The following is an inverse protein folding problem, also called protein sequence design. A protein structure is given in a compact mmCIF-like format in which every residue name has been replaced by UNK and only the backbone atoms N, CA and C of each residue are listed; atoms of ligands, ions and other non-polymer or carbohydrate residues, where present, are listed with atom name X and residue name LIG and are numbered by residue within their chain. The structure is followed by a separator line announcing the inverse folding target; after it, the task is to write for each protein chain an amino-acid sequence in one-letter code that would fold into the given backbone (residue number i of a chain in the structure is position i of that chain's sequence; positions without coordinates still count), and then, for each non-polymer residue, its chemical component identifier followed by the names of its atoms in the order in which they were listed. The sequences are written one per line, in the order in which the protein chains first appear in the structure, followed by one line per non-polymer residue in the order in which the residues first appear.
data_IF_070524246899
#
_entry.id   IF_070524246899
#
_cell.length_a   1.000
_cell.length_b   1.000
_cell.length_c   1.000
_cell.angle_alpha   90.00
_cell.angle_beta   90.00
_cell.angle_gamma   90.00
#
_symmetry.space_group_name_H-M   'P 1'
#
loop_
_entity.id
_entity.type
_entity.pdbx_description
1 polymer ?
#
# COMPACT_ATOMS: atom_id res chain seq x y z
N UNK A 1 3.32 17.53 -45.62
CA UNK A 1 3.01 16.44 -45.44
C UNK A 1 3.40 16.58 -43.95
N UNK A 2 1.90 17.24 -43.66
CA UNK A 2 1.75 17.24 -41.81
C UNK A 2 1.44 15.88 -41.13
N UNK A 3 2.44 15.19 -40.02
CA UNK A 3 1.99 13.93 -39.25
C UNK A 3 1.34 14.92 -38.02
N UNK A 4 0.05 14.78 -38.13
CA UNK A 4 -0.33 14.99 -36.36
C UNK A 4 -0.21 13.96 -35.66
N UNK A 5 0.42 14.52 -35.09
CA UNK A 5 0.65 13.13 -34.22
C UNK A 5 -0.83 13.04 -32.88
N UNK A 6 -1.31 12.07 -33.29
CA UNK A 6 -2.88 11.57 -32.16
C UNK A 6 -1.80 11.86 -30.68
N UNK A 7 -2.75 12.07 -29.78
CA UNK A 7 -2.94 12.29 -28.48
C UNK A 7 -3.58 10.69 -28.05
N UNK A 8 -2.09 10.33 -27.57
CA UNK A 8 -2.19 8.79 -26.83
C UNK A 8 -3.03 9.16 -25.31
N UNK A 9 -4.13 9.05 -25.13
CA UNK A 9 -5.01 9.18 -24.29
C UNK A 9 -4.56 7.79 -23.60
N UNK A 10 -3.64 8.01 -22.55
CA UNK A 10 -3.66 7.14 -21.38
C UNK A 10 -5.08 6.96 -20.40
N UNK A 11 -5.77 5.80 -20.79
CA UNK A 11 -6.84 5.82 -20.06
C UNK A 11 -6.34 5.14 -18.80
N UNK A 12 -6.14 6.58 -17.82
CA UNK A 12 -5.94 6.41 -16.38
C UNK A 12 -7.74 7.14 -16.46
N UNK A 13 -8.76 6.00 -15.89
CA UNK A 13 -10.01 6.57 -15.67
C UNK A 13 -9.72 7.15 -14.05
N UNK A 14 -9.75 8.36 -14.11
CA UNK A 14 -9.43 9.26 -12.40
C UNK A 14 -10.64 7.86 -11.61
N UNK A 15 -9.71 7.33 -10.46
CA UNK A 15 -10.74 6.59 -9.64
C UNK A 15 -11.47 7.51 -9.07
N UNK A 16 -12.69 6.84 -9.14
CA UNK A 16 -14.03 7.60 -8.41
C UNK A 16 -13.62 8.07 -7.12
N UNK A 17 -14.08 9.12 -6.32
CA UNK A 17 -14.51 9.39 -5.20
C UNK A 17 -14.80 8.46 -4.10
N UNK A 18 -15.61 7.54 -4.57
CA UNK A 18 -16.26 6.52 -4.21
C UNK A 18 -15.26 5.06 -4.14
N UNK A 19 -14.33 4.78 -4.72
CA UNK A 19 -13.14 3.85 -4.98
C UNK A 19 -11.98 4.23 -3.89
N UNK A 20 -11.56 5.92 -3.28
CA UNK A 20 -11.14 5.70 -2.42
C UNK A 20 -10.97 5.57 -1.19
N UNK A 21 -12.10 5.28 -0.24
CA UNK A 21 -12.02 4.86 0.90
C UNK A 21 -12.30 3.27 1.32
N UNK A 22 -12.06 2.49 0.36
CA UNK A 22 -12.40 0.98 0.43
C UNK A 22 -10.69 1.03 -0.57
N UNK A 23 -9.97 1.49 -1.22
CA UNK A 23 -8.16 1.79 -1.00
C UNK A 23 -7.82 1.98 -0.11
N UNK A 24 -7.76 3.07 0.56
CA UNK A 24 -7.54 3.51 1.86
C UNK A 24 -7.28 2.77 2.94
N UNK A 25 -8.78 1.44 2.88
CA UNK A 25 -8.86 0.49 4.14
C UNK A 25 -8.02 -0.70 3.51
N UNK A 26 -7.64 -0.96 2.20
CA UNK A 26 -7.15 -2.22 1.55
C UNK A 26 -6.09 -1.99 2.18
N UNK A 27 -5.35 -0.46 1.93
CA UNK A 27 -4.12 -0.28 1.88
C UNK A 27 -3.58 -0.31 3.92
N UNK A 28 -4.30 -0.26 4.76
CA UNK A 28 -4.22 -0.22 5.70
C UNK A 28 -4.23 -1.57 6.29
N UNK A 29 -4.86 -2.44 5.46
CA UNK A 29 -5.04 -4.01 5.73
C UNK A 29 -3.24 -4.72 5.07
N UNK A 30 -2.74 -3.98 4.34
CA UNK A 30 -1.88 -4.48 3.51
C UNK A 30 -0.40 -3.52 5.17
N UNK A 31 -0.86 -2.89 5.09
CA UNK A 31 0.59 -2.01 6.01
C UNK A 31 0.20 -2.82 7.23
N UNK A 32 -0.57 -3.74 7.95
CA UNK A 32 -1.07 -4.47 9.20
C UNK A 32 -0.07 -5.56 9.15
N UNK A 33 -0.97 -6.34 7.23
CA UNK A 33 -0.21 -7.83 7.11
C UNK A 33 1.62 -7.47 7.23
N UNK A 34 2.25 -6.57 6.35
CA UNK A 34 3.82 -6.05 6.40
C UNK A 34 4.25 -5.91 7.72
N UNK A 35 3.54 -5.31 8.82
CA UNK A 35 4.40 -5.28 9.68
C UNK A 35 3.89 -6.21 10.55
N UNK A 36 3.19 -7.46 10.38
CA UNK A 36 2.84 -8.40 11.24
C UNK A 36 4.46 -9.65 10.51
N UNK A 37 4.59 -9.60 8.93
CA UNK A 37 5.52 -10.56 9.08
C UNK A 37 7.01 -9.61 9.37
N UNK A 38 7.06 -8.63 8.94
CA UNK A 38 8.33 -8.03 9.70
C UNK A 38 8.75 -8.08 10.85
N UNK A 39 7.65 -8.36 12.08
CA UNK A 39 8.07 -8.77 13.26
C UNK A 39 8.66 -10.11 13.12
N UNK A 40 7.80 -11.14 12.44
CA UNK A 40 8.46 -12.29 12.56
C UNK A 40 9.74 -12.36 11.69
N UNK A 41 9.91 -12.15 10.58
CA UNK A 41 11.23 -11.46 9.76
C UNK A 41 12.56 -11.24 11.59
N UNK A 42 12.03 -9.96 11.63
CA UNK A 42 12.74 -9.43 12.61
C UNK A 42 13.42 -10.67 13.95
N UNK A 43 12.61 -11.15 14.46
CA UNK A 43 12.81 -12.09 15.53
C UNK A 43 13.60 -13.23 14.78
N UNK A 44 13.18 -13.93 13.57
CA UNK A 44 14.16 -15.21 13.16
C UNK A 44 15.30 -14.76 12.82
N UNK A 45 15.58 -12.99 12.60
CA UNK A 45 16.83 -12.59 12.05
C UNK A 45 17.80 -12.41 13.55
N UNK A 46 17.43 -12.11 14.98
CA UNK A 46 17.44 -11.71 16.10
C UNK A 46 17.86 -10.44 15.88
N UNK A 47 17.39 -9.76 14.99
CA UNK A 47 17.10 -7.83 15.10
C UNK A 47 16.16 -7.30 15.84
N UNK A 48 16.44 -6.20 16.46
CA UNK A 48 15.43 -5.46 17.20
C UNK A 48 14.37 -4.60 16.29
N UNK A 49 12.69 -5.40 16.62
CA UNK A 49 11.58 -4.24 15.59
C UNK A 49 11.20 -3.11 16.24
N UNK A 50 11.83 -2.27 15.17
CA UNK A 50 11.19 -0.95 15.93
C UNK A 50 9.87 -0.42 16.95
N UNK A 51 9.29 -0.09 17.23
CA UNK A 51 8.26 0.49 18.14
C UNK A 51 7.17 0.45 17.52
N UNK A 52 7.24 1.54 16.61
CA UNK A 52 5.84 2.05 15.38
C UNK A 52 5.93 0.59 14.72
N UNK A 53 6.51 -0.36 14.46
CA UNK A 53 5.67 -1.69 13.43
C UNK A 53 5.16 -2.30 14.28
N UNK A 54 5.72 -2.81 15.78
CA UNK A 54 4.92 -3.59 16.60
C UNK A 54 3.54 -2.79 16.95
N UNK A 55 3.45 -1.27 17.20
CA UNK A 55 1.95 -0.65 17.38
C UNK A 55 1.56 -0.65 15.99
N UNK A 56 1.97 -0.77 15.02
CA UNK A 56 1.43 -1.11 13.52
C UNK A 56 0.56 -2.46 13.58
N UNK A 57 1.45 -3.34 13.76
CA UNK A 57 0.96 -4.86 13.89
C UNK A 57 0.00 -5.34 14.85
N UNK A 58 -0.54 -4.43 15.93
CA UNK A 58 -1.18 -4.57 17.10
C UNK A 58 -3.10 -4.26 16.63
N UNK A 59 -2.21 -3.50 15.37
CA UNK A 59 -3.64 -3.25 14.60
C UNK A 59 -5.09 -4.01 14.39
N UNK A 60 -6.24 -4.70 14.13
CA UNK A 60 -7.33 -5.01 14.21
C UNK A 60 -6.94 -5.11 12.82
N UNK A 61 -7.33 -6.26 12.01
CA UNK A 61 -7.70 -6.42 10.60
C UNK A 61 -8.92 -6.06 9.85
#
# INVERSE_FOLDING_TARGET
MTTAALPLAHGGKAPRPADQPERDRDRERVQIRAARLRLTTDRKLGKPTPDWVRKLADRPL
#
